data_IF_863848795623
#
_entry.id   IF_863848795623
#
_cell.length_a   1.000
_cell.length_b   1.000
_cell.length_c   1.000
_cell.angle_alpha   90.00
_cell.angle_beta   90.00
_cell.angle_gamma   90.00
#
_symmetry.space_group_name_H-M   'P 1'
#
loop_
_entity.id
_entity.type
_entity.pdbx_description
1 polymer ?
#
# COMPACT_ATOMS: atom_id res chain seq x y z
N UNK A 1 -16.06 -13.71 -21.08
CA UNK A 1 -14.86 -12.97 -20.98
C UNK A 1 -14.60 -13.48 -19.36
N UNK A 2 -15.63 -12.03 -18.83
CA UNK A 2 -15.43 -11.84 -17.39
C UNK A 2 -15.84 -13.25 -16.27
N UNK A 3 -16.10 -14.21 -16.40
CA UNK A 3 -16.42 -15.58 -15.95
C UNK A 3 -15.23 -16.20 -15.69
N UNK A 4 -14.36 -16.02 -16.62
CA UNK A 4 -13.19 -17.30 -16.61
C UNK A 4 -12.15 -16.34 -16.41
N UNK A 5 -11.88 -15.18 -16.31
CA UNK A 5 -10.77 -14.54 -15.41
C UNK A 5 -11.09 -14.24 -14.21
N UNK A 6 -12.07 -13.98 -13.59
CA UNK A 6 -12.52 -14.64 -12.38
C UNK A 6 -12.23 -15.80 -11.54
N UNK A 7 -12.37 -17.21 -12.52
CA UNK A 7 -12.15 -18.40 -11.95
C UNK A 7 -10.68 -18.49 -12.06
N UNK A 8 -9.63 -17.89 -13.10
CA UNK A 8 -8.40 -18.00 -13.07
C UNK A 8 -8.08 -17.55 -11.87
N UNK A 9 -8.24 -16.16 -11.41
CA UNK A 9 -7.79 -15.29 -10.69
C UNK A 9 -7.81 -16.26 -9.26
N UNK A 10 -9.18 -16.65 -8.62
CA UNK A 10 -9.57 -18.04 -7.82
C UNK A 10 -8.03 -19.06 -7.51
N UNK A 11 -8.17 -19.62 -8.73
CA UNK A 11 -7.41 -21.05 -8.81
C UNK A 11 -6.25 -20.51 -8.57
N UNK A 12 -5.08 -19.22 -9.17
CA UNK A 12 -4.32 -18.59 -8.40
C UNK A 12 -4.12 -18.34 -7.08
N UNK A 13 -5.02 -17.26 -6.76
CA UNK A 13 -5.06 -17.13 -5.15
C UNK A 13 -5.12 -18.20 -4.28
N UNK A 14 -5.65 -19.47 -4.50
CA UNK A 14 -5.55 -20.66 -3.57
C UNK A 14 -4.42 -21.47 -4.04
N UNK A 15 -3.43 -20.98 -4.90
CA UNK A 15 -2.43 -22.04 -4.82
C UNK A 15 -2.71 -23.52 -5.65
N UNK A 16 -3.49 -23.09 -6.70
CA UNK A 16 -3.55 -24.53 -7.55
C UNK A 16 -3.52 -24.08 -8.93
N UNK A 17 -2.53 -22.94 -8.80
CA UNK A 17 -2.35 -22.39 -10.81
C UNK A 17 -1.14 -21.65 -9.97
N UNK A 18 -0.21 -21.71 -10.55
CA UNK A 18 1.04 -20.64 -10.49
C UNK A 18 1.20 -19.43 -11.56
N UNK A 19 2.19 -18.55 -11.05
CA UNK A 19 2.31 -17.25 -12.01
C UNK A 19 2.13 -17.76 -13.69
N UNK A 20 3.19 -18.46 -13.81
CA UNK A 20 3.05 -18.41 -15.34
C UNK A 20 1.84 -19.17 -16.32
N UNK A 21 1.62 -20.39 -14.99
CA UNK A 21 0.04 -21.25 -15.64
C UNK A 21 -1.18 -19.56 -15.52
N UNK A 22 -1.19 -18.55 -14.51
CA UNK A 22 -2.04 -17.67 -14.97
C UNK A 22 -1.76 -16.28 -16.08
N UNK A 23 -0.30 -16.59 -16.51
CA UNK A 23 0.24 -15.53 -17.31
C UNK A 23 -0.33 -15.95 -18.68
N UNK A 24 0.14 -17.58 -18.83
CA UNK A 24 -0.29 -18.22 -20.26
C UNK A 24 -2.11 -18.40 -20.31
N UNK A 25 -2.62 -18.52 -19.67
CA UNK A 25 -4.31 -18.63 -19.59
C UNK A 25 -4.79 -17.24 -19.56
N UNK A 26 -4.27 -16.57 -19.13
CA UNK A 26 -4.34 -14.74 -20.03
C UNK A 26 -3.93 -14.27 -20.98
N UNK A 27 -3.09 -15.41 -22.11
CA UNK A 27 -2.68 -14.95 -23.43
C UNK A 27 -1.14 -13.61 -23.14
N UNK A 28 -0.74 -13.54 -21.97
CA UNK A 28 0.03 -12.91 -21.67
C UNK A 28 1.63 -13.91 -21.79
N UNK A 29 1.95 -14.39 -23.27
CA UNK A 29 3.06 -14.85 -23.15
C UNK A 29 4.62 -14.03 -23.61
N UNK A 30 5.31 -13.61 -22.47
CA UNK A 30 6.64 -13.04 -22.74
C UNK A 30 7.04 -13.76 -24.23
N UNK A 31 7.56 -13.23 -25.08
CA UNK A 31 8.57 -13.37 -26.31
C UNK A 31 9.71 -13.95 -26.07
N UNK A 32 9.87 -15.67 -25.39
CA UNK A 32 11.36 -15.65 -25.23
C UNK A 32 11.78 -15.93 -26.30
N UNK A 33 13.23 -14.79 -27.33
CA UNK A 33 13.72 -14.99 -27.88
C UNK A 33 14.57 -16.34 -27.87
N UNK A 34 14.94 -17.45 -27.96
CA UNK A 34 15.72 -18.35 -27.99
C UNK A 34 17.36 -18.25 -28.82
N UNK A 35 17.76 -17.60 -28.03
CA UNK A 35 19.68 -17.38 -28.41
C UNK A 35 20.19 -19.03 -27.69
N UNK A 36 20.37 -19.76 -28.30
CA UNK A 36 21.42 -20.71 -27.88
C UNK A 36 23.01 -20.04 -28.37
N UNK A 37 23.89 -20.94 -27.32
CA UNK A 37 25.26 -20.44 -27.26
C UNK A 37 26.03 -21.11 -26.38
N UNK A 38 26.37 -22.21 -26.19
CA UNK A 38 27.30 -22.78 -25.49
C UNK A 38 28.65 -22.27 -25.23
N UNK A 39 29.38 -21.82 -24.36
CA UNK A 39 30.63 -22.41 -24.59
C UNK A 39 31.30 -22.49 -23.06
N UNK A 40 31.76 -23.28 -22.39
CA UNK A 40 32.55 -23.64 -21.61
C UNK A 40 33.65 -22.83 -20.33
N UNK A 41 33.84 -23.04 -19.26
CA UNK A 41 34.81 -23.56 -18.22
C UNK A 41 35.87 -21.87 -18.30
N UNK A 42 36.26 -21.27 -17.12
CA UNK A 42 37.62 -20.83 -16.60
C UNK A 42 37.33 -19.83 -15.39
N UNK A 43 37.69 -20.86 -14.15
CA UNK A 43 39.01 -20.72 -12.97
C UNK A 43 38.90 -18.79 -12.75
N UNK A 44 38.76 -18.91 -11.38
CA UNK A 44 39.05 -18.12 -10.39
C UNK A 44 39.58 -16.32 -10.64
N UNK A 45 39.55 -15.59 -9.87
CA UNK A 45 39.40 -14.15 -9.15
C UNK A 45 38.80 -13.73 -8.06
N UNK A 46 39.39 -13.60 -7.23
CA UNK A 46 39.24 -12.51 -5.86
C UNK A 46 38.17 -11.44 -5.74
N UNK A 47 37.33 -11.97 -4.84
CA UNK A 47 36.71 -10.98 -4.07
C UNK A 47 36.88 -10.08 -4.39
N UNK A 48 36.14 -8.45 -4.76
CA UNK A 48 36.44 -7.28 -3.77
C UNK A 48 35.35 -7.16 -2.89
N UNK A 49 35.87 -6.42 -1.94
CA UNK A 49 35.28 -5.97 -0.51
C UNK A 49 33.92 -5.13 -1.00
N UNK A 50 32.93 -4.85 -0.33
CA UNK A 50 31.83 -4.04 -0.43
C UNK A 50 32.28 -2.71 -0.03
N UNK A 51 32.58 -1.84 -0.57
CA UNK A 51 32.91 0.08 0.28
C UNK A 51 31.34 0.39 -0.83
N UNK A 52 30.71 0.91 0.07
CA UNK A 52 29.80 2.14 0.04
C UNK A 52 28.52 2.01 0.73
N UNK A 53 28.45 1.99 2.17
CA UNK A 53 27.16 2.39 2.67
C UNK A 53 26.97 3.79 2.39
N UNK A 54 25.67 4.08 1.43
CA UNK A 54 25.04 5.56 1.33
C UNK A 54 24.66 5.69 2.50
N UNK A 55 24.86 7.15 3.26
CA UNK A 55 24.47 7.90 4.04
C UNK A 55 23.00 7.84 4.69
N UNK A 56 22.79 7.23 6.12
CA UNK A 56 21.32 7.85 6.34
C UNK A 56 20.88 8.73 6.46
N UNK A 57 19.71 9.73 5.80
CA UNK A 57 19.78 10.86 6.05
C UNK A 57 19.59 11.11 7.83
N UNK A 58 20.19 11.83 8.07
CA UNK A 58 19.82 12.66 10.09
C UNK A 58 18.88 13.70 9.75
N UNK A 59 17.94 13.32 10.15
CA UNK A 59 16.60 14.29 10.68
C UNK A 59 17.39 15.42 12.09
N UNK A 60 17.16 16.65 11.35
CA UNK A 60 17.11 17.58 11.89
C UNK A 60 18.00 18.68 11.98
N UNK A 61 18.28 19.86 10.96
CA UNK A 61 18.53 21.02 11.27
C UNK A 61 17.27 21.71 10.85
N UNK A 62 17.45 23.11 11.87
CA UNK A 62 16.07 24.25 11.69
C UNK A 62 15.95 24.96 10.22
N UNK A 63 15.24 24.91 9.83
CA UNK A 63 14.46 25.67 8.25
C UNK A 63 15.35 26.97 8.49
N UNK A 64 16.35 27.26 7.93
CA UNK A 64 16.48 28.98 7.65
C UNK A 64 15.48 29.11 6.61
N UNK A 65 15.23 30.59 6.65
CA UNK A 65 14.19 30.61 5.89
C UNK A 65 14.65 31.71 4.51
N UNK A 66 14.63 30.81 3.67
CA UNK A 66 15.21 30.84 2.28
C UNK A 66 13.99 30.97 1.17
N UNK A 67 14.00 32.13 0.63
CA UNK A 67 12.60 33.00 -0.37
C UNK A 67 12.57 31.59 -1.74
N UNK A 68 11.85 31.13 -1.29
CA UNK A 68 10.73 30.20 -2.23
C UNK A 68 10.86 30.67 -3.76
N UNK A 69 12.08 30.69 -4.27
CA UNK A 69 12.14 30.27 -5.57
C UNK A 69 12.17 28.76 -6.07
N UNK A 70 11.56 28.17 -5.90
CA UNK A 70 11.00 26.77 -6.31
C UNK A 70 9.96 27.37 -7.87
N UNK A 71 9.95 26.39 -8.88
CA UNK A 71 9.14 27.06 -9.84
C UNK A 71 8.03 26.13 -9.36
N UNK A 72 7.21 27.20 -9.13
CA UNK A 72 5.76 27.69 -8.94
C UNK A 72 4.78 26.59 -9.61
N UNK A 73 4.35 25.34 -8.82
CA UNK A 73 3.32 24.21 -9.67
C UNK A 73 2.25 25.06 -10.02
N UNK A 74 2.28 25.43 -11.34
CA UNK A 74 1.28 25.86 -12.18
C UNK A 74 -0.09 24.54 -12.23
N UNK A 75 -0.82 24.42 -10.87
CA UNK A 75 -2.11 23.89 -10.93
C UNK A 75 -3.25 24.44 -11.92
N UNK A 76 -2.74 24.69 -12.74
CA UNK A 76 -4.36 25.42 -13.63
C UNK A 76 -5.78 24.61 -13.22
N UNK A 77 -6.39 25.17 -12.69
CA UNK A 77 -7.49 24.83 -12.45
C UNK A 77 -8.34 24.04 -13.71
N UNK A 78 -8.52 23.01 -13.18
CA UNK A 78 -9.36 21.77 -14.09
C UNK A 78 -9.55 22.73 -15.93
N UNK A 79 -8.96 22.45 -16.48
CA UNK A 79 -9.32 22.21 -17.93
C UNK A 79 -9.51 20.64 -18.33
N UNK A 80 -8.79 19.73 -17.31
CA UNK A 80 -8.81 18.22 -17.60
C UNK A 80 -10.14 17.71 -17.74
N UNK A 81 -10.02 16.63 -18.64
CA UNK A 81 -11.24 16.19 -18.85
C UNK A 81 -11.38 15.38 -17.32
N UNK A 82 -13.06 14.90 -17.28
CA UNK A 82 -13.44 14.28 -15.82
C UNK A 82 -12.85 13.23 -15.31
N UNK A 83 -12.07 12.56 -16.25
CA UNK A 83 -11.04 11.20 -16.41
C UNK A 83 -9.84 11.71 -16.24
N UNK A 84 -8.69 11.69 -15.39
CA UNK A 84 -7.84 12.14 -15.47
C UNK A 84 -7.00 11.20 -16.21
N UNK A 85 -5.52 11.14 -16.92
CA UNK A 85 -4.40 10.50 -17.57
C UNK A 85 -4.73 9.46 -17.48
N UNK A 86 -4.59 8.74 -16.12
CA UNK A 86 -4.61 7.87 -15.81
C UNK A 86 -6.08 7.24 -14.77
N UNK A 87 -6.10 5.47 -14.95
CA UNK A 87 -7.42 5.02 -13.74
C UNK A 87 -6.98 3.72 -12.58
N UNK A 88 -7.07 5.12 -11.43
CA UNK A 88 -6.91 3.97 -10.50
C UNK A 88 -8.10 2.76 -10.51
N UNK A 89 -6.96 1.39 -9.77
CA UNK A 89 -7.83 0.35 -10.10
C UNK A 89 -8.06 0.01 -8.39
N UNK A 90 -7.31 0.34 -7.76
CA UNK A 90 -7.19 -0.04 -6.03
C UNK A 90 -6.21 0.30 -5.27
N UNK A 91 -5.97 0.08 -4.13
CA UNK A 91 -4.71 0.39 -3.50
C UNK A 91 -3.86 -1.08 -3.58
N UNK A 92 -2.76 -0.77 -4.03
CA UNK A 92 -1.79 -1.76 -4.02
C UNK A 92 -1.08 -2.14 -2.62
N UNK A 93 -0.84 -1.17 -2.23
CA UNK A 93 -0.31 -1.23 -0.84
C UNK A 93 0.15 -0.30 -0.19
N UNK A 94 0.38 -0.49 1.12
CA UNK A 94 0.48 0.65 2.12
C UNK A 94 2.20 0.10 2.61
N UNK A 95 3.01 1.02 3.16
CA UNK A 95 4.57 0.98 3.31
C UNK A 95 4.56 1.15 5.25
N UNK A 96 4.86 0.74 5.69
CA UNK A 96 3.92 0.47 7.59
C UNK A 96 5.31 0.29 8.01
N UNK A 97 6.23 1.49 8.57
CA UNK A 97 6.98 1.55 9.42
C UNK A 97 6.47 1.05 10.76
N UNK A 98 6.94 0.31 11.95
CA UNK A 98 6.72 -0.34 12.79
C UNK A 98 7.55 -0.52 14.36
N UNK A 99 7.72 -0.43 15.46
CA UNK A 99 8.23 -0.92 16.28
C UNK A 99 9.51 -2.10 16.72
N UNK A 100 7.74 -3.26 16.73
CA UNK A 100 8.29 -4.26 16.57
C UNK A 100 6.99 -5.26 15.41
N UNK A 101 7.84 -5.59 14.41
CA UNK A 101 7.51 -6.43 13.19
C UNK A 101 7.10 -7.57 13.14
N UNK A 102 7.44 -8.40 13.94
CA UNK A 102 7.12 -9.71 14.08
C UNK A 102 5.93 -9.39 15.17
N UNK A 103 5.72 -8.73 15.76
CA UNK A 103 4.70 -9.09 16.84
C UNK A 103 3.43 -8.23 16.02
N UNK A 104 3.27 -7.18 15.32
CA UNK A 104 2.57 -6.10 14.71
C UNK A 104 1.93 -7.42 13.48
N UNK A 105 2.95 -8.04 12.79
CA UNK A 105 2.72 -8.88 11.69
C UNK A 105 1.73 -10.12 12.10
N UNK A 106 2.19 -10.74 13.39
CA UNK A 106 1.72 -12.02 14.00
C UNK A 106 0.23 -11.25 14.28
N UNK A 107 0.18 -10.04 14.69
CA UNK A 107 -1.45 -9.55 15.25
C UNK A 107 -2.60 -9.54 13.84
N UNK A 108 -1.83 -9.00 13.11
CA UNK A 108 -2.56 -8.47 11.63
C UNK A 108 -2.95 -9.91 11.31
N UNK A 109 -2.12 -10.49 11.04
CA UNK A 109 -2.83 -11.88 10.36
C UNK A 109 -3.61 -13.02 11.71
N UNK A 110 -3.81 -13.14 12.62
CA UNK A 110 -4.57 -13.62 13.57
C UNK A 110 -6.03 -12.58 13.70
N UNK A 111 -5.50 -11.45 13.99
CA UNK A 111 -7.19 -10.43 13.92
C UNK A 111 -7.95 -10.74 12.09
N UNK A 112 -7.28 -10.17 11.19
CA UNK A 112 -7.65 -9.68 9.89
C UNK A 112 -7.41 -11.12 8.92
N UNK A 113 -6.78 -12.17 9.02
CA UNK A 113 -6.74 -13.40 8.40
C UNK A 113 -5.77 -12.98 7.39
N UNK A 114 -4.80 -12.09 7.08
CA UNK A 114 -3.64 -11.71 6.51
C UNK A 114 -2.93 -12.57 6.03
N UNK A 115 -2.44 -12.82 4.84
CA UNK A 115 -1.19 -13.88 4.43
C UNK A 115 0.37 -13.41 4.16
N UNK A 116 0.78 -13.70 5.08
CA UNK A 116 2.18 -13.20 5.11
C UNK A 116 2.76 -14.19 3.56
N UNK A 117 3.48 -13.08 2.12
CA UNK A 117 4.00 -13.69 1.29
C UNK A 117 5.49 -13.44 0.85
N UNK A 118 5.92 -12.64 1.90
CA UNK A 118 6.75 -12.23 1.68
C UNK A 118 7.88 -12.02 3.18
N UNK A 119 8.83 -12.09 3.64
CA UNK A 119 9.12 -12.00 4.73
C UNK A 119 11.03 -11.99 5.38
N UNK A 120 11.79 -11.06 5.58
CA UNK A 120 13.26 -11.20 5.48
C UNK A 120 13.87 -10.76 6.82
N UNK A 121 12.80 -11.31 7.81
CA UNK A 121 13.12 -10.84 9.20
C UNK A 121 12.66 -9.33 9.44
N UNK A 122 13.16 -8.17 8.52
CA UNK A 122 12.98 -7.22 8.70
C UNK A 122 11.85 -6.29 7.81
N UNK A 123 11.55 -6.73 6.78
CA UNK A 123 10.50 -6.69 6.28
C UNK A 123 9.01 -7.89 5.76
N UNK A 124 8.74 -7.52 5.93
CA UNK A 124 7.19 -8.39 5.51
C UNK A 124 6.15 -7.82 4.35
N UNK A 125 5.81 -8.50 3.85
CA UNK A 125 4.54 -8.16 3.17
C UNK A 125 3.36 -9.12 3.14
N UNK A 126 2.26 -8.55 3.43
CA UNK A 126 1.15 -9.57 3.80
C UNK A 126 -0.17 -9.07 3.39
N UNK A 127 -0.73 -10.07 2.40
CA UNK A 127 -1.70 -10.34 1.31
C UNK A 127 -2.76 -10.68 1.87
N UNK A 128 -4.03 -9.97 1.06
CA UNK A 128 -5.50 -9.84 1.34
C UNK A 128 -6.16 -9.22 0.79
N UNK A 129 -7.54 -9.52 0.46
CA UNK A 129 -8.53 -9.62 -0.70
C UNK A 129 -8.18 -9.30 -2.34
N UNK A 130 -9.26 -9.32 -3.13
CA UNK A 130 -8.84 -9.13 -4.61
C UNK A 130 -9.42 -8.05 -5.03
N UNK A 131 -9.19 -7.40 -6.10
CA UNK A 131 -6.81 -7.27 -6.20
C UNK A 131 -6.14 -7.10 -5.35
N UNK A 132 -5.63 -8.08 -5.47
CA UNK A 132 -4.77 -7.87 -3.65
C UNK A 132 -4.64 -6.39 -3.10
N UNK A 133 -4.61 -5.99 -1.84
CA UNK A 133 -3.67 -5.95 -1.53
C UNK A 133 -2.54 -5.91 -0.26
N UNK A 134 -1.86 -4.97 -0.41
CA UNK A 134 -0.83 -5.47 0.64
C UNK A 134 -0.30 -4.63 1.50
N UNK A 135 -0.13 -5.09 2.42
CA UNK A 135 1.37 -4.48 3.84
C UNK A 135 2.52 -4.47 3.63
N UNK A 136 3.16 -3.67 3.45
CA UNK A 136 4.60 -3.51 3.55
C UNK A 136 4.96 -3.27 5.04
N UNK A 137 5.23 -4.17 6.02
CA UNK A 137 5.72 -3.98 7.00
C UNK A 137 6.84 -3.91 7.83
N UNK A 138 7.79 -2.53 7.71
CA UNK A 138 8.99 -2.78 7.81
C UNK A 138 9.28 -2.15 9.31
N UNK A 139 10.48 -3.09 9.89
CA UNK A 139 11.06 -3.14 11.10
C UNK A 139 11.80 -1.78 11.42
N UNK A 140 11.01 -0.88 12.34
CA UNK A 140 11.55 0.82 12.52
C UNK A 140 12.94 0.28 13.19
N UNK A 141 13.78 1.31 12.77
CA UNK A 141 15.58 1.31 13.42
C UNK A 141 15.39 2.26 14.47
N UNK A 142 14.28 2.90 15.30
CA UNK A 142 13.93 2.89 16.66
C UNK A 142 12.90 2.51 17.07
N UNK A 143 13.48 1.75 18.02
CA UNK A 143 12.56 1.01 19.11
C UNK A 143 11.49 1.97 19.44
N UNK A 144 11.89 3.08 19.61
CA UNK A 144 10.80 4.13 20.31
C UNK A 144 10.14 4.99 19.44
N UNK A 145 10.19 4.32 18.07
CA UNK A 145 9.25 5.68 16.74
C UNK A 145 7.81 4.47 16.97
N UNK A 146 6.92 6.03 16.68
CA UNK A 146 5.85 5.77 16.30
C UNK A 146 5.79 4.80 15.20
N UNK A 147 4.11 4.11 15.40
CA UNK A 147 4.27 3.55 14.07
C UNK A 147 3.60 4.85 12.54
N UNK A 148 4.23 4.63 11.82
CA UNK A 148 3.66 5.43 10.78
C UNK A 148 3.50 4.69 9.16
N UNK A 149 2.55 5.28 8.36
CA UNK A 149 2.89 4.77 7.15
C UNK A 149 3.59 5.87 6.51
N UNK A 150 4.57 5.67 5.64
CA UNK A 150 5.48 6.40 5.08
C UNK A 150 5.33 6.48 3.70
N UNK A 151 4.67 5.98 2.72
CA UNK A 151 3.78 5.56 1.16
C UNK A 151 2.78 4.93 1.47
N UNK A 152 2.10 5.39 -0.08
CA UNK A 152 0.96 4.47 -0.58
C UNK A 152 1.03 4.29 -1.87
N UNK A 153 0.86 2.67 -2.47
CA UNK A 153 1.01 2.34 -3.73
C UNK A 153 -0.84 2.41 -3.99
N UNK A 154 -1.11 2.50 -5.60
CA UNK A 154 -2.02 2.88 -6.25
C UNK A 154 -1.77 1.53 -7.34
N UNK A 155 -2.59 0.85 -7.82
CA UNK A 155 -2.91 0.21 -9.05
C UNK A 155 -3.24 1.08 -10.02
N UNK A 156 -2.53 0.83 -11.16
CA UNK A 156 -3.11 1.55 -12.69
C UNK A 156 -3.31 1.27 -13.76
N UNK A 157 -4.54 1.18 -14.05
CA UNK A 157 -4.96 0.09 -15.08
C UNK A 157 -3.93 0.47 -16.53
N UNK A 158 -3.66 -0.89 -17.25
CA UNK A 158 -2.95 -0.38 -18.38
C UNK A 158 -1.41 0.05 -18.08
N UNK A 159 -0.89 0.01 -16.81
CA UNK A 159 0.28 1.16 -16.27
C UNK A 159 1.42 0.83 -17.25
N UNK A 160 2.19 1.38 -17.70
CA UNK A 160 3.33 1.90 -18.77
C UNK A 160 4.48 2.54 -18.10
N UNK A 161 5.43 2.46 -17.45
CA UNK A 161 6.50 3.53 -16.69
C UNK A 161 6.95 4.24 -17.37
N UNK A 162 7.09 4.29 -18.77
CA UNK A 162 7.44 5.42 -19.79
C UNK A 162 6.08 6.27 -19.68
N UNK A 163 5.00 5.87 -19.74
CA UNK A 163 3.82 6.81 -19.85
C UNK A 163 3.84 7.80 -18.92
N UNK A 164 3.95 6.93 -17.36
CA UNK A 164 3.28 7.32 -16.18
C UNK A 164 4.72 8.51 -15.92
N UNK A 165 5.97 8.12 -15.75
CA UNK A 165 7.21 8.98 -15.73
C UNK A 165 6.93 10.28 -16.74
N UNK A 166 6.37 10.11 -18.21
CA UNK A 166 6.09 11.26 -18.97
C UNK A 166 5.28 12.36 -18.30
N UNK A 167 4.00 11.37 -17.82
CA UNK A 167 3.18 12.36 -17.31
C UNK A 167 3.43 13.31 -16.50
N UNK A 168 4.08 12.40 -15.47
CA UNK A 168 4.55 13.13 -13.66
C UNK A 168 5.66 14.16 -14.09
N UNK A 169 6.43 13.96 -14.97
CA UNK A 169 7.52 14.83 -15.56
C UNK A 169 6.86 16.32 -16.65
N UNK A 170 5.78 15.83 -17.21
CA UNK A 170 5.59 17.19 -17.83
C UNK A 170 4.38 17.73 -16.63
N UNK A 171 3.97 17.27 -15.97
CA UNK A 171 3.44 18.58 -14.75
C UNK A 171 4.40 18.36 -13.68
N UNK A 172 5.83 18.28 -13.96
CA UNK A 172 7.22 18.84 -13.28
C UNK A 172 7.09 17.68 -11.37
N UNK A 173 5.88 17.34 -11.37
CA UNK A 173 6.58 16.09 -10.49
C UNK A 173 7.53 15.32 -10.24
N UNK A 174 8.68 14.92 -8.79
CA UNK A 174 9.18 14.43 -8.70
C UNK A 174 9.06 12.59 -9.41
N UNK A 175 10.04 12.26 -9.63
CA UNK A 175 9.81 10.40 -10.19
C UNK A 175 11.09 10.03 -9.85
N UNK A 176 10.66 8.77 -8.99
CA UNK A 176 11.75 7.50 -8.28
C UNK A 176 11.53 6.79 -9.03
N UNK A 177 12.50 6.29 -9.41
CA UNK A 177 12.43 4.70 -10.35
C UNK A 177 12.52 3.46 -9.27
N UNK A 178 11.40 2.54 -9.27
CA UNK A 178 11.48 1.16 -7.90
C UNK A 178 11.18 0.01 -8.86
N UNK A 179 11.59 0.05 -10.00
CA UNK A 179 11.86 -0.77 -11.24
C UNK A 179 9.97 -1.04 -12.01
N UNK A 180 10.32 -1.86 -13.05
CA UNK A 180 9.89 -1.70 -14.28
C UNK A 180 8.59 -1.31 -14.36
N UNK A 181 8.34 -1.56 -12.49
CA UNK A 181 6.28 -2.09 -12.35
C UNK A 181 6.04 -1.31 -11.67
N UNK A 182 6.80 -0.20 -11.22
CA UNK A 182 6.33 1.01 -10.23
C UNK A 182 7.52 2.44 -10.53
N UNK A 183 6.52 3.01 -9.95
CA UNK A 183 7.54 4.73 -9.93
C UNK A 183 7.09 5.47 -8.51
N UNK A 184 8.25 5.60 -7.86
CA UNK A 184 7.90 6.96 -7.08
C UNK A 184 7.53 8.25 -7.42
N UNK A 185 6.31 8.91 -6.63
CA UNK A 185 6.06 10.70 -6.94
C UNK A 185 5.51 10.75 -6.02
N UNK A 186 5.52 12.43 -5.47
CA UNK A 186 5.27 12.71 -4.28
C UNK A 186 3.82 13.74 -4.48
N UNK A 187 2.49 13.77 -3.53
CA UNK A 187 1.78 14.39 -3.69
C UNK A 187 2.04 15.97 -3.56
N UNK A 188 1.36 17.39 -3.79
CA UNK A 188 1.65 18.42 -3.75
C UNK A 188 1.77 19.02 -2.07
N UNK A 189 1.61 17.57 -1.60
CA UNK A 189 2.46 18.29 0.01
C UNK A 189 3.73 17.32 0.52
N UNK A 190 3.90 16.73 -0.65
CA UNK A 190 5.46 15.61 -0.32
C UNK A 190 4.93 14.75 0.40
N UNK A 191 3.51 13.95 0.57
CA UNK A 191 3.52 12.57 0.76
C UNK A 191 3.78 11.39 -0.34
N UNK A 192 4.61 10.96 0.28
CA UNK A 192 5.18 9.78 -0.96
C UNK A 192 3.95 9.38 -1.17
N UNK A 193 3.76 9.04 -3.31
CA UNK A 193 2.72 8.09 -4.01
C UNK A 193 3.46 7.08 -4.76
N UNK A 194 2.63 6.00 -5.15
CA UNK A 194 3.62 4.94 -5.79
C UNK A 194 2.72 4.50 -6.68
N UNK A 195 2.84 4.73 -8.03
CA UNK A 195 1.61 4.47 -9.10
C UNK A 195 2.22 3.08 -9.50
N UNK A 196 1.44 2.05 -9.90
CA UNK A 196 2.56 0.62 -10.12
C UNK A 196 1.16 -0.20 -11.17
N UNK A 197 2.04 -1.26 -11.44
CA UNK A 197 1.29 -2.59 -12.58
C UNK A 197 0.01 -3.15 -11.35
N UNK A 198 -0.85 -3.53 -11.89
CA UNK A 198 -1.43 -4.78 -11.11
C UNK A 198 -0.83 -6.36 -10.56
N UNK A 199 0.34 -6.10 -11.32
CA UNK A 199 1.44 -7.28 -10.92
C UNK A 199 2.52 -6.71 -10.34
N UNK A 200 2.73 -6.01 -10.18
CA UNK A 200 3.41 -5.10 -8.82
C UNK A 200 3.69 -6.09 -8.05
N UNK A 201 4.29 -6.97 -7.48
CA UNK A 201 4.15 -7.75 -6.34
C UNK A 201 5.15 -7.70 -5.04
N UNK A 202 6.05 -6.69 -5.57
CA UNK A 202 7.41 -6.54 -4.11
C UNK A 202 8.56 -5.35 -4.69
N UNK A 203 8.56 -4.55 -4.24
CA UNK A 203 9.42 -3.31 -3.44
C UNK A 203 10.63 -4.29 -3.77
N UNK A 204 12.00 -3.85 -5.10
CA UNK A 204 12.65 -4.29 -5.46
C UNK A 204 12.96 -5.81 -6.09
N UNK A 205 11.71 -5.78 -6.68
CA UNK A 205 11.29 -7.04 -7.94
C UNK A 205 11.90 -8.61 -7.29
N UNK A 206 11.52 -9.07 -6.60
CA UNK A 206 12.08 -9.86 -5.57
C UNK A 206 11.22 -10.95 -6.46
N UNK A 207 11.85 -12.00 -7.20
CA UNK A 207 10.90 -13.14 -7.57
C UNK A 207 10.18 -14.39 -6.57
N UNK A 208 9.30 -15.06 -7.23
CA UNK A 208 9.16 -15.74 -6.05
C UNK A 208 10.05 -16.73 -5.23
N UNK A 209 11.38 -17.29 -6.21
CA UNK A 209 11.93 -17.69 -6.06
C UNK A 209 13.40 -17.15 -4.85
N UNK A 210 13.01 -15.68 -4.82
CA UNK A 210 14.12 -15.07 -3.42
C UNK A 210 13.19 -14.89 -2.32
N UNK A 211 11.33 -15.30 -2.71
CA UNK A 211 10.89 -15.77 -1.25
C UNK A 211 11.30 -16.99 -0.93
N UNK A 212 11.52 -17.86 -1.63
CA UNK A 212 12.00 -19.42 -1.24
C UNK A 212 13.19 -19.26 -0.38
N UNK A 213 14.18 -18.58 -1.16
CA UNK A 213 15.66 -18.49 -0.67
C UNK A 213 15.71 -17.89 1.02
N UNK A 214 14.92 -17.28 1.18
CA UNK A 214 15.07 -15.89 2.64
C UNK A 214 14.30 -16.67 3.44
N UNK A 215 13.45 -17.38 3.00
CA UNK A 215 13.07 -18.38 3.96
C UNK A 215 13.38 -19.57 4.65
N UNK A 216 14.71 -19.81 4.17
CA UNK A 216 15.47 -20.84 4.46
C UNK A 216 16.72 -20.59 5.80
N UNK A 217 16.97 -19.24 5.97
CA UNK A 217 17.87 -18.96 6.56
C UNK A 217 17.40 -18.43 8.31
N UNK A 218 15.91 -18.44 8.47
CA UNK A 218 15.34 -18.08 9.59
C UNK A 218 14.54 -19.12 10.32
N UNK A 219 13.88 -20.19 10.25
CA UNK A 219 13.05 -21.15 10.19
C UNK A 219 11.78 -20.33 9.77
N UNK A 220 11.71 -19.06 9.03
CA UNK A 220 10.57 -18.48 8.45
C UNK A 220 9.57 -19.56 7.57
N UNK A 221 10.33 -20.24 6.78
CA UNK A 221 9.97 -21.10 5.72
C UNK A 221 9.43 -22.56 6.59
N UNK A 222 9.67 -22.69 7.65
CA UNK A 222 8.52 -23.30 8.44
C UNK A 222 7.46 -22.64 9.00
N UNK A 223 7.34 -22.04 9.50
CA UNK A 223 6.35 -20.83 9.61
C UNK A 223 5.36 -20.53 8.72
N UNK A 224 5.65 -19.80 7.38
CA UNK A 224 5.42 -20.29 6.42
C UNK A 224 4.47 -21.14 5.86
N UNK A 225 5.09 -22.38 5.36
CA UNK A 225 5.08 -23.61 5.00
C UNK A 225 3.54 -24.03 6.55
N UNK A 226 4.06 -24.01 7.51
CA UNK A 226 3.23 -24.87 8.69
C UNK A 226 2.29 -23.61 9.50
N UNK A 227 2.16 -22.03 8.79
CA UNK A 227 0.94 -21.31 8.65
C UNK A 227 -0.07 -22.10 7.71
N UNK A 228 -0.78 -23.06 8.46
CA UNK A 228 -2.30 -23.32 7.71
C UNK A 228 -3.06 -22.05 7.34
N UNK A 229 -3.68 -21.89 6.54
CA UNK A 229 -4.60 -19.91 6.89
C UNK A 229 -4.90 -20.36 8.23
N UNK A 230 -4.99 -19.16 8.74
CA UNK A 230 -5.48 -19.68 10.78
C UNK A 230 -6.97 -20.07 10.18
N UNK A 231 -7.50 -21.25 10.31
CA UNK A 231 -8.52 -21.47 11.20
C UNK A 231 -9.07 -21.01 11.81
N UNK A 232 -8.70 -19.93 12.51
CA UNK A 232 -9.03 -19.16 13.35
C UNK A 232 -8.84 -17.47 13.73
N UNK A 233 -8.30 -17.34 12.35
CA UNK A 233 -8.93 -15.81 12.19
C UNK A 233 -10.07 -15.28 13.02
N UNK A 234 -10.05 -13.79 13.46
CA UNK A 234 -11.23 -13.15 14.17
C UNK A 234 -11.72 -12.94 12.78
N UNK A 235 -11.61 -12.37 11.78
CA UNK A 235 -12.03 -11.70 10.78
C UNK A 235 -10.79 -12.27 9.50
N UNK A 236 -12.18 -11.97 7.84
CA UNK A 236 -11.28 -11.89 6.94
C UNK A 236 -11.17 -10.51 5.88
N UNK A 237 -10.30 -10.48 6.15
CA UNK A 237 -9.73 -8.97 5.71
C UNK A 237 -10.54 -9.10 3.89
N UNK A 238 -11.16 -8.06 3.55
CA UNK A 238 -11.79 -8.44 1.81
C UNK A 238 -10.80 -7.43 0.81
N UNK A 239 -10.76 -5.86 1.74
CA UNK A 239 -9.80 -4.60 0.91
C UNK A 239 -9.31 -4.22 2.14
N UNK A 240 -8.32 -2.81 1.80
CA UNK A 240 -8.55 -1.54 2.32
C UNK A 240 -9.73 -1.20 1.52
N UNK A 241 -10.73 -0.57 2.68
CA UNK A 241 -11.64 -0.14 2.63
C UNK A 241 -11.74 1.70 2.41
N UNK A 242 -10.53 2.08 3.07
CA UNK A 242 -9.85 3.61 2.95
C UNK A 242 -8.77 3.74 3.78
N UNK A 243 -7.89 5.02 3.49
CA UNK A 243 -7.12 5.87 3.59
C UNK A 243 -7.36 6.88 4.23
N UNK A 244 -7.09 7.69 5.74
CA UNK A 244 -7.36 8.83 5.90
C UNK A 244 -6.45 9.27 6.35
N UNK A 245 -6.29 10.83 5.38
CA UNK A 245 -5.11 11.47 5.17
C UNK A 245 -5.59 12.69 6.08
N UNK A 246 -4.35 13.19 7.26
CA UNK A 246 -5.17 15.07 7.11
C UNK A 246 -3.75 15.57 6.35
N UNK A 247 -4.12 16.58 6.14
CA UNK A 247 -3.50 17.52 5.70
C UNK A 247 -3.85 19.11 5.49
N UNK A 248 -2.91 19.98 4.89
CA UNK A 248 -2.83 21.01 4.99
C UNK A 248 -4.02 21.85 4.41
N UNK A 249 -3.83 21.48 2.75
CA UNK A 249 -4.63 22.26 1.95
C UNK A 249 -5.25 20.69 1.36
N UNK A 250 -6.03 19.74 1.82
CA UNK A 250 -6.78 18.75 1.34
C UNK A 250 -7.92 19.02 0.37
N UNK A 251 -8.26 20.18 -0.47
CA UNK A 251 -8.50 20.65 -1.61
C UNK A 251 -7.62 20.76 -2.88
N UNK A 252 -6.26 21.01 -2.54
CA UNK A 252 -4.82 20.77 -3.49
C UNK A 252 -4.55 19.43 -3.61
N UNK A 253 -4.51 18.65 -2.34
CA UNK A 253 -4.49 17.06 -2.36
C UNK A 253 -5.63 16.32 -3.10
N UNK A 254 -6.77 16.53 -3.08
CA UNK A 254 -7.89 16.46 -3.25
C UNK A 254 -7.64 16.50 -5.27
N UNK A 255 -7.65 17.53 -5.54
CA UNK A 255 -7.88 17.56 -6.81
C UNK A 255 -6.38 16.83 -7.61
N UNK A 256 -5.36 17.07 -6.78
CA UNK A 256 -3.96 15.76 -7.41
C UNK A 256 -4.96 14.52 -7.82
N UNK A 257 -5.53 13.80 -6.82
CA UNK A 257 -6.04 12.31 -6.94
C UNK A 257 -6.95 12.37 -8.02
N UNK A 258 -8.02 13.51 -8.31
CA UNK A 258 -9.08 13.31 -9.07
C UNK A 258 -8.49 13.27 -10.45
N UNK A 259 -7.57 14.51 -11.31
CA UNK A 259 -7.27 15.13 -12.23
C UNK A 259 -5.69 14.73 -12.69
N UNK A 260 -4.73 13.72 -11.85
CA UNK A 260 -3.76 12.86 -12.31
C UNK A 260 -4.54 11.24 -12.29
N UNK A 261 -4.81 10.92 -10.93
CA UNK A 261 -5.26 9.36 -10.93
C UNK A 261 -6.54 8.87 -10.63
N UNK A 262 -7.46 9.90 -11.67
CA UNK A 262 -8.79 9.60 -12.26
C UNK A 262 -9.60 9.03 -11.00
N UNK A 263 -9.74 9.02 -9.89
CA UNK A 263 -10.36 9.15 -9.15
C UNK A 263 -11.66 9.66 -8.51
N UNK A 264 -12.68 9.19 -8.12
CA UNK A 264 -13.83 10.42 -8.73
C UNK A 264 -14.29 11.30 -6.82
N UNK A 265 -14.40 12.61 -7.08
CA UNK A 265 -14.99 12.64 -5.82
C UNK A 265 -16.13 12.30 -5.67
N UNK A 266 -16.83 12.01 -4.39
CA UNK A 266 -17.51 11.28 -4.07
C UNK A 266 -18.56 12.21 -3.05
N UNK A 267 -17.30 12.79 -2.33
CA UNK A 267 -17.97 13.87 -1.12
C UNK A 267 -17.15 14.91 -0.80
N UNK A 268 -17.75 16.42 -0.50
CA UNK A 268 -16.82 17.47 0.09
C UNK A 268 -17.33 18.11 1.00
N UNK A 269 -17.10 18.27 1.94
CA UNK A 269 -18.06 19.04 2.90
C UNK A 269 -17.61 20.38 3.38
N UNK A 270 -15.90 20.98 3.19
CA UNK A 270 -15.38 21.78 3.25
C UNK A 270 -14.46 22.11 4.30
N UNK A 271 -14.28 19.93 5.05
CA UNK A 271 -13.17 19.91 5.84
C UNK A 271 -12.91 18.42 5.31
N UNK A 272 -13.69 17.77 5.10
CA UNK A 272 -13.35 16.53 4.07
C UNK A 272 -13.83 16.27 3.26
N UNK A 273 -12.80 16.06 2.38
CA UNK A 273 -13.38 15.32 1.07
C UNK A 273 -12.91 14.04 0.56
N UNK A 274 -13.70 13.13 -0.10
CA UNK A 274 -14.22 11.90 -0.03
C UNK A 274 -13.40 12.06 -1.65
N UNK A 275 -12.43 10.93 -1.99
CA UNK A 275 -12.64 10.23 -3.27
C UNK A 275 -12.39 8.53 -3.37
N UNK A 276 -12.70 8.37 -4.94
CA UNK A 276 -13.51 6.98 -4.56
C UNK A 276 -12.78 6.49 -5.80
N UNK A 277 -12.60 5.05 -5.99
CA UNK A 277 -11.75 4.37 -7.05
C UNK A 277 -11.49 2.67 -7.07
N UNK A 278 -11.80 2.02 -7.82
CA UNK A 278 -11.67 0.66 -7.99
C UNK A 278 -13.18 -0.13 -7.66
N UNK A 279 -13.44 -1.59 -8.01
CA UNK A 279 -14.12 -2.54 -7.46
C UNK A 279 -13.56 -3.60 -7.29
N UNK A 280 -14.20 -3.90 -5.85
CA UNK A 280 -14.73 -2.88 -5.04
C UNK A 280 -14.68 -1.83 -4.64
N UNK A 281 -15.50 -0.76 -4.21
CA UNK A 281 -15.07 0.70 -4.03
C UNK A 281 -13.93 0.36 -3.11
N UNK A 282 -12.46 1.43 -3.09
CA UNK A 282 -11.87 2.20 -1.80
C UNK A 282 -11.67 3.42 -2.35
N UNK A 283 -11.38 4.11 -1.20
CA UNK A 283 -11.36 5.42 -0.78
C UNK A 283 -9.93 6.00 -0.21
N UNK A 284 -10.03 7.14 -0.01
CA UNK A 284 -9.21 8.04 0.10
C UNK A 284 -9.85 9.17 0.64
N UNK A 285 -9.81 9.25 2.71
CA UNK A 285 -10.38 10.55 3.21
C UNK A 285 -9.16 11.51 3.26
N UNK A 286 -9.58 12.53 2.58
CA UNK A 286 -8.39 14.08 2.80
C UNK A 286 -9.33 14.83 3.06
N UNK A 287 -8.61 15.12 5.02
CA UNK A 287 -9.00 16.03 5.97
C UNK A 287 -8.18 17.38 6.08
N UNK A 288 -8.84 18.24 6.01
CA UNK A 288 -8.01 19.43 6.35
C UNK A 288 -7.86 19.71 8.12
N UNK A 289 -6.99 20.55 8.15
CA UNK A 289 -7.17 21.08 10.09
C UNK A 289 -5.73 21.10 10.18
N UNK A 290 -4.44 20.85 9.63
CA UNK A 290 -3.09 20.91 9.79
C UNK A 290 -2.61 22.34 9.13
N UNK A 291 -1.96 23.08 10.30
CA UNK A 291 -1.44 24.49 9.89
C UNK A 291 -0.77 24.01 9.10
N UNK A 292 0.10 25.70 8.70
CA UNK A 292 0.76 25.73 7.66
C UNK A 292 2.22 25.19 8.26
N UNK A 293 3.08 24.52 7.63
CA UNK A 293 3.95 23.86 7.67
C UNK A 293 4.13 22.31 8.81
N UNK A 294 3.04 22.08 8.96
CA UNK A 294 2.69 20.85 9.69
C UNK A 294 3.01 19.51 8.37
N UNK A 295 3.92 18.80 9.05
CA UNK A 295 3.21 17.40 7.82
C UNK A 295 2.66 16.86 7.71
N UNK A 296 1.90 16.58 6.79
CA UNK A 296 0.62 15.28 6.20
C UNK A 296 1.20 13.95 6.93
N UNK A 297 -0.06 13.34 7.28
CA UNK A 297 0.07 12.15 7.78
C UNK A 297 -1.32 10.93 7.51
N UNK A 298 -0.90 9.93 7.35
CA UNK A 298 -2.20 8.73 7.53
C UNK A 298 -2.43 9.11 8.65
N UNK A 299 -3.70 8.92 9.22
CA UNK A 299 -4.39 9.10 10.76
C UNK A 299 -4.76 8.10 11.13
N UNK A 300 -5.49 6.93 9.98
CA UNK A 300 -6.25 5.53 10.25
C UNK A 300 -6.32 4.86 9.14
N UNK A 301 -6.72 3.50 9.13
CA UNK A 301 -6.87 2.92 7.98
C UNK A 301 -8.04 1.99 8.10
N UNK A 302 -9.57 1.86 7.03
CA UNK A 302 -10.20 0.86 7.07
C UNK A 302 -9.81 -0.08 6.50
N UNK A 303 -10.00 -1.21 7.31
CA UNK A 303 -10.37 -2.85 6.42
C UNK A 303 -11.47 -3.00 6.43
N UNK A 304 -12.51 -3.38 4.91
CA UNK A 304 -13.24 -3.78 4.88
C UNK A 304 -13.15 -5.56 5.20
N UNK A 305 -14.49 -6.34 5.85
CA UNK A 305 -13.87 -7.35 6.43
C UNK A 305 -15.33 -8.29 5.70
N UNK A 306 -14.78 -9.79 5.61
CA UNK A 306 -16.50 -10.58 4.99
C UNK A 306 -17.58 -10.60 6.18
N UNK A 307 -18.95 -10.51 5.69
CA UNK A 307 -19.97 -10.91 6.56
C UNK A 307 -19.75 -9.98 7.91
N UNK A 308 -19.70 -8.58 7.60
CA UNK A 308 -19.65 -7.33 8.88
C UNK A 308 -20.95 -8.19 9.70
N UNK A 309 -21.04 -7.87 10.78
CA UNK A 309 -22.08 -7.28 11.90
C UNK A 309 -21.47 -6.43 12.90
N UNK A 310 -21.70 -5.41 12.98
CA UNK A 310 -21.26 -4.33 14.51
C UNK A 310 -21.40 -5.15 15.48
N UNK A 311 -22.39 -6.39 15.97
CA UNK A 311 -22.18 -6.48 17.07
C UNK A 311 -21.29 -7.33 17.54
N UNK A 312 -21.50 -8.37 16.02
CA UNK A 312 -20.18 -9.60 16.35
C UNK A 312 -19.02 -9.17 16.27
N UNK A 313 -18.47 -7.82 15.61
CA UNK A 313 -17.36 -7.39 15.69
C UNK A 313 -17.04 -6.60 16.71
N UNK A 314 -17.84 -5.54 17.63
CA UNK A 314 -17.48 -5.70 18.49
C UNK A 314 -17.38 -6.65 19.88
N UNK A 315 -17.87 -7.66 19.80
CA UNK A 315 -18.03 -8.33 20.94
C UNK A 315 -16.94 -9.57 20.79
N UNK A 316 -16.08 -10.05 19.28
CA UNK A 316 -15.38 -9.92 19.30
C UNK A 316 -13.76 -9.05 19.82
N UNK A 317 -13.63 -7.84 18.69
CA UNK A 317 -13.09 -7.27 19.61
C UNK A 317 -12.62 -7.29 21.34
N UNK A 318 -13.68 -6.70 21.81
CA UNK A 318 -13.67 -6.71 23.29
C UNK A 318 -12.96 -8.22 23.73
N UNK A 319 -13.58 -9.28 23.10
CA UNK A 319 -12.68 -10.25 23.69
C UNK A 319 -11.36 -10.49 23.94
N UNK A 320 -10.97 -9.97 22.55
CA UNK A 320 -9.06 -9.94 22.60
C UNK A 320 -8.69 -8.64 23.38
N UNK A 321 -9.67 -7.99 24.17
CA UNK A 321 -8.88 -7.25 24.98
C UNK A 321 -8.67 -5.99 24.18
N UNK A 322 -9.58 -5.64 23.45
CA UNK A 322 -8.84 -4.16 22.60
C UNK A 322 -10.32 -3.23 23.00
N UNK A 323 -10.28 -2.07 22.61
CA UNK A 323 -11.15 -0.88 23.26
C UNK A 323 -11.90 -0.02 21.82
N UNK A 324 -12.94 -1.69 21.17
CA UNK A 324 -13.36 -0.80 20.20
C UNK A 324 -14.69 0.64 20.83
N UNK A 325 -13.76 1.71 19.43
CA UNK A 325 -14.94 2.93 19.59
C UNK A 325 -15.75 3.25 18.25
N UNK A 326 -16.99 3.40 18.05
CA UNK A 326 -17.77 3.56 16.89
C UNK A 326 -17.44 4.72 16.16
N UNK A 327 -17.20 3.81 14.97
CA UNK A 327 -16.82 5.16 14.26
C UNK A 327 -17.84 5.00 12.89
N UNK A 328 -19.16 4.63 13.52
CA UNK A 328 -20.30 4.75 12.97
C UNK A 328 -21.04 3.64 12.55
N UNK A 329 -21.97 3.39 12.27
CA UNK A 329 -22.73 1.73 12.08
C UNK A 329 -22.43 0.76 11.50
N UNK A 330 -21.19 0.74 10.23
CA UNK A 330 -20.78 0.27 9.84
C UNK A 330 -19.11 0.43 9.97
N UNK A 331 -18.69 0.59 10.85
CA UNK A 331 -17.40 0.62 11.18
C UNK A 331 -16.85 0.85 12.89
N UNK A 332 -15.65 -0.15 13.18
CA UNK A 332 -15.39 -0.21 14.97
C UNK A 332 -13.94 0.02 15.08
N UNK A 333 -13.35 0.65 14.90
CA UNK A 333 -12.41 1.64 15.34
C UNK A 333 -11.24 1.16 16.36
N UNK A 334 -10.30 0.62 16.21
CA UNK A 334 -9.19 -0.15 17.48
C UNK A 334 -7.67 0.69 17.26
N UNK A 335 -7.11 0.29 17.64
CA UNK A 335 -6.09 0.73 17.94
C UNK A 335 -5.00 -0.63 17.52
N UNK A 336 -4.39 -0.89 16.73
CA UNK A 336 -3.49 -2.05 16.19
C UNK A 336 -2.09 -2.43 17.30
N UNK A 337 -1.53 -3.48 17.08
CA UNK A 337 -0.48 -3.85 18.05
C UNK A 337 0.70 -2.71 18.65
N UNK A 338 0.70 -2.12 17.26
CA UNK A 338 2.01 -0.89 17.39
C UNK A 338 1.11 0.61 17.70
N UNK A 339 -0.09 0.47 18.31
CA UNK A 339 -0.69 1.79 18.73
C UNK A 339 -1.23 2.91 17.47
N UNK A 340 -0.66 1.99 16.14
CA UNK A 340 -1.75 3.06 15.00
C UNK A 340 -3.16 2.78 14.47
N UNK A 341 -3.91 3.16 14.47
CA UNK A 341 -5.54 3.56 14.78
C UNK A 341 -5.92 2.60 13.09
N UNK A 342 -6.53 1.99 13.38
CA UNK A 342 -7.20 1.29 12.09
C UNK A 342 -8.94 0.94 12.51
N UNK A 343 -9.47 0.86 11.53
CA UNK A 343 -11.33 0.30 11.55
C UNK A 343 -11.48 -1.18 11.04
N UNK A 344 -12.11 -1.84 11.38
CA UNK A 344 -12.51 -2.49 11.03
C UNK A 344 -13.94 -2.56 10.44
N UNK A 345 -14.15 -3.07 8.99
CA UNK A 345 -15.50 -1.93 8.50
C UNK A 345 -16.19 -2.97 7.85
N UNK A 346 -17.34 -2.40 7.14
CA UNK A 346 -18.37 -3.18 6.18
C UNK A 346 -17.74 -2.67 4.82
N UNK A 347 -18.44 -3.55 3.71
CA UNK A 347 -17.98 -3.29 2.81
C UNK A 347 -18.23 -1.84 1.82
N UNK A 348 -19.25 -1.49 2.68
CA UNK A 348 -19.83 -0.19 1.97
C UNK A 348 -20.87 0.39 3.01
N UNK A 349 -21.26 1.67 2.62
CA UNK A 349 -21.55 2.74 3.60
C UNK A 349 -21.23 2.90 4.74
N UNK A 350 -19.43 2.78 4.70
CA UNK A 350 -18.30 3.79 6.12
C UNK A 350 -18.28 4.99 5.33
N UNK A 351 -18.13 6.22 6.38
CA UNK A 351 -18.46 7.32 6.04
C UNK A 351 -17.27 7.66 6.85
N UNK A 352 -16.38 9.17 6.60
CA UNK A 352 -16.24 10.31 7.32
C UNK A 352 -16.63 10.61 8.76
N UNK A 353 -15.84 10.03 9.76
CA UNK A 353 -16.70 10.51 11.16
C UNK A 353 -15.70 11.73 11.53
N UNK A 354 -15.85 11.90 13.01
CA UNK A 354 -14.97 12.83 13.49
C UNK A 354 -13.42 12.40 13.41
N UNK A 355 -12.28 13.22 13.42
CA UNK A 355 -11.17 13.26 12.86
C UNK A 355 -10.69 12.24 14.15
N UNK A 356 -9.34 11.22 14.44
CA UNK A 356 -8.58 10.99 15.10
C UNK A 356 -7.78 11.85 15.85
N UNK A 357 -8.12 11.92 16.99
CA UNK A 357 -7.05 13.02 17.77
C UNK A 357 -5.61 12.43 17.51
N UNK A 358 -4.51 13.01 17.05
CA UNK A 358 -3.41 12.39 16.92
C UNK A 358 -2.81 11.98 18.96
N UNK A 359 -2.01 10.60 18.31
CA UNK A 359 -1.67 10.34 19.86
C UNK A 359 -1.02 11.28 20.69
N UNK A 360 -2.01 11.73 21.95
CA UNK A 360 -1.12 12.20 22.59
C UNK A 360 0.53 11.32 23.61
#
# INVERSE_FOLDING_TARGET
MKRMTSTLLKDFANGTMNRRQLLQALGLTAGAASIGGSVACARQGEAPTPQGEAPAQQAGAPAQEGEDSGPKMKWAKSSYPRSGPFKTLSIGHISYSVPEQRKTRAWYIDLLGLLAVFDNGRTTALRFGIPWNHIYMTQSNDPKAKAAISHMSYNIEKFRLDAVEAELKARGLHTGYDGPEMIHTDDPEGFRVQPASLVAVFPGGGSAEAVENLAEEDGLKAELKAAPRPTYTAFRATCMNHISHNCVDYGKVRDYYVDLWGMRKVSDDGKVAVVEFGDPAQQVWLRGGLKPGERQYVDHIGYSIEDFDSSRVQAELKRRGLNPTSAGPNAWAINDMAGFPIQVCAMSGVVPGDAYKPYA
#
